data_IF_504661412571
#
_entry.id   IF_504661412571
#
_cell.length_a   1.000
_cell.length_b   1.000
_cell.length_c   1.000
_cell.angle_alpha   90.00
_cell.angle_beta   90.00
_cell.angle_gamma   90.00
#
_symmetry.space_group_name_H-M   'P 1'
#
loop_
_entity.id
_entity.type
_entity.pdbx_description
1 polymer ?
2 non-polymer ?
3 non-polymer ?
4 water ?
#
# COMPACT_ATOMS: atom_id res chain seq x y z
N UNK A 25 -3.45 -24.52 -7.76
CA UNK A 25 -4.94 -24.32 -7.74
C UNK A 25 -5.38 -22.84 -7.96
N UNK A 26 -5.18 -21.97 -6.97
CA UNK A 26 -5.46 -20.52 -7.12
C UNK A 26 -4.17 -19.69 -7.34
N UNK A 27 -4.18 -18.85 -8.37
CA UNK A 27 -2.97 -18.09 -8.70
C UNK A 27 -3.26 -16.62 -8.92
N UNK A 28 -2.24 -15.79 -8.78
CA UNK A 28 -2.39 -14.33 -8.93
C UNK A 28 -1.91 -13.85 -10.29
N UNK A 29 -2.68 -12.96 -10.91
CA UNK A 29 -2.17 -12.14 -12.02
C UNK A 29 -2.11 -10.71 -11.54
N UNK A 30 -0.93 -10.10 -11.61
CA UNK A 30 -0.69 -8.79 -10.96
C UNK A 30 -0.11 -7.77 -11.94
N UNK A 31 -0.34 -6.48 -11.66
CA UNK A 31 0.38 -5.44 -12.40
C UNK A 31 0.69 -4.32 -11.44
N UNK A 32 1.95 -3.94 -11.29
CA UNK A 32 2.34 -2.79 -10.50
C UNK A 32 2.73 -1.62 -11.35
N UNK A 33 2.31 -0.39 -10.97
CA UNK A 33 2.71 0.84 -11.69
C UNK A 33 2.99 1.94 -10.70
N UNK A 34 4.02 2.73 -10.97
CA UNK A 34 4.36 3.86 -10.08
C UNK A 34 4.75 5.03 -10.90
N UNK A 35 4.30 6.24 -10.54
CA UNK A 35 4.68 7.40 -11.33
C UNK A 35 4.98 8.50 -10.32
N UNK A 36 5.91 9.35 -10.68
CA UNK A 36 6.29 10.46 -9.84
C UNK A 36 5.20 11.49 -9.69
N UNK A 37 4.30 11.56 -10.68
CA UNK A 37 3.27 12.57 -10.68
C UNK A 37 3.81 13.80 -11.39
N UNK A 38 3.10 14.92 -11.25
CA UNK A 38 3.37 16.07 -12.09
C UNK A 38 4.00 17.18 -11.30
N UNK A 39 4.22 16.96 -10.00
CA UNK A 39 4.72 17.97 -9.10
C UNK A 39 6.01 17.54 -8.38
N UNK A 40 6.02 16.34 -7.80
CA UNK A 40 7.09 15.98 -6.88
C UNK A 40 8.42 15.82 -7.62
N UNK A 41 9.51 16.22 -6.94
CA UNK A 41 10.89 16.13 -7.45
C UNK A 41 11.33 14.68 -7.64
N UNK A 42 11.09 13.84 -6.63
CA UNK A 42 11.45 12.42 -6.67
C UNK A 42 10.25 11.51 -6.39
N UNK A 43 10.43 10.22 -6.61
CA UNK A 43 9.37 9.26 -6.32
C UNK A 43 9.73 8.55 -5.05
N UNK A 44 9.00 8.86 -3.97
CA UNK A 44 9.28 8.30 -2.66
C UNK A 44 8.36 7.15 -2.32
N UNK A 45 7.53 6.72 -3.26
CA UNK A 45 6.76 5.48 -3.15
C UNK A 45 7.64 4.30 -3.56
N UNK A 46 7.49 3.16 -2.90
CA UNK A 46 8.14 1.90 -3.39
C UNK A 46 7.09 0.83 -3.48
N UNK A 47 7.28 -0.13 -4.38
CA UNK A 47 6.24 -1.11 -4.63
C UNK A 47 6.92 -2.42 -4.93
N UNK A 48 6.23 -3.53 -4.64
CA UNK A 48 6.66 -4.85 -5.09
C UNK A 48 5.40 -5.60 -5.51
N UNK A 49 5.49 -6.43 -6.57
CA UNK A 49 4.40 -7.36 -6.91
C UNK A 49 4.96 -8.62 -7.55
N UNK A 50 4.56 -9.76 -7.03
CA UNK A 50 4.94 -11.03 -7.57
C UNK A 50 3.82 -12.01 -7.32
N UNK A 51 4.12 -13.28 -7.58
CA UNK A 51 3.11 -14.33 -7.53
C UNK A 51 2.44 -14.54 -6.15
N UNK A 52 3.17 -14.26 -5.07
CA UNK A 52 2.63 -14.39 -3.70
C UNK A 52 2.44 -13.06 -2.89
N UNK A 53 3.32 -12.06 -3.10
CA UNK A 53 3.39 -10.82 -2.32
C UNK A 53 3.10 -9.61 -3.17
N UNK A 54 2.26 -8.71 -2.67
CA UNK A 54 1.97 -7.44 -3.26
C UNK A 54 2.26 -6.49 -2.13
N UNK A 55 2.90 -5.34 -2.39
CA UNK A 55 3.31 -4.48 -1.25
C UNK A 55 3.55 -3.10 -1.74
N UNK A 56 3.17 -2.13 -0.92
CA UNK A 56 3.32 -0.77 -1.36
C UNK A 56 3.61 0.08 -0.15
N UNK A 57 4.52 1.04 -0.33
CA UNK A 57 5.10 1.80 0.75
C UNK A 57 5.37 3.24 0.27
N UNK A 58 4.69 4.21 0.92
CA UNK A 58 4.75 5.63 0.57
C UNK A 58 5.64 6.31 1.60
N UNK A 59 6.85 6.66 1.18
CA UNK A 59 7.89 7.17 2.07
C UNK A 59 7.82 8.67 2.18
N UNK A 60 8.39 9.18 3.26
CA UNK A 60 8.43 10.62 3.55
C UNK A 60 9.72 10.94 4.37
N UNK A 61 10.16 12.20 4.31
CA UNK A 61 11.40 12.60 4.98
C UNK A 61 12.10 13.73 4.24
N UNK A 62 12.91 14.49 4.96
CA UNK A 62 13.57 15.67 4.37
C UNK A 62 14.64 15.22 3.41
N UNK A 63 14.56 15.67 2.15
CA UNK A 63 15.61 15.43 1.14
C UNK A 63 15.48 14.09 0.41
N UNK A 64 14.25 13.57 0.30
CA UNK A 64 14.01 12.22 -0.25
C UNK A 64 14.82 11.15 0.50
N UNK A 65 14.91 11.31 1.81
CA UNK A 65 15.29 10.23 2.70
C UNK A 65 14.09 9.27 2.69
N UNK A 66 13.09 9.66 1.94
CA UNK A 66 11.81 8.99 2.06
C UNK A 66 11.73 7.86 1.07
N UNK A 67 12.49 7.98 -0.02
CA UNK A 67 12.65 6.85 -0.87
C UNK A 67 13.49 5.84 -0.13
N UNK A 68 14.39 6.31 0.74
CA UNK A 68 15.20 5.39 1.56
C UNK A 68 14.27 4.55 2.45
N UNK A 69 13.41 5.22 3.22
CA UNK A 69 12.49 4.55 4.13
C UNK A 69 11.60 3.52 3.42
N UNK A 70 10.97 3.92 2.30
CA UNK A 70 10.06 3.05 1.60
C UNK A 70 10.79 1.83 0.99
N UNK A 71 11.99 2.04 0.47
CA UNK A 71 12.78 0.93 -0.07
C UNK A 71 13.21 -0.07 0.98
N UNK A 72 13.63 0.42 2.14
CA UNK A 72 14.06 -0.45 3.26
C UNK A 72 12.97 -1.38 3.69
N UNK A 73 11.75 -0.85 3.82
CA UNK A 73 10.59 -1.71 4.15
C UNK A 73 10.22 -2.68 3.05
N UNK A 74 10.20 -2.24 1.79
CA UNK A 74 9.86 -3.20 0.73
C UNK A 74 10.94 -4.32 0.69
N UNK A 75 12.17 -3.89 0.87
CA UNK A 75 13.35 -4.79 0.88
C UNK A 75 13.26 -5.83 1.98
N UNK A 76 12.65 -5.46 3.09
CA UNK A 76 12.45 -6.42 4.19
C UNK A 76 11.24 -7.34 3.96
N UNK A 77 10.30 -6.97 3.07
CA UNK A 77 9.14 -7.83 2.74
C UNK A 77 9.43 -8.81 1.61
N UNK A 78 10.32 -8.41 0.71
CA UNK A 78 10.58 -9.15 -0.52
C UNK A 78 10.74 -10.65 -0.36
N UNK A 79 11.33 -11.09 0.73
CA UNK A 79 11.66 -12.52 0.88
C UNK A 79 10.40 -13.35 1.02
N UNK A 80 9.30 -12.71 1.41
CA UNK A 80 8.03 -13.42 1.56
C UNK A 80 7.48 -13.88 0.22
N UNK A 81 7.96 -13.32 -0.87
CA UNK A 81 7.44 -13.71 -2.17
C UNK A 81 8.01 -15.06 -2.59
N UNK A 82 9.27 -15.29 -2.31
CA UNK A 82 9.96 -16.43 -2.87
C UNK A 82 10.22 -17.53 -1.86
N UNK A 83 9.99 -17.23 -0.57
CA UNK A 83 10.06 -18.23 0.50
C UNK A 83 9.01 -19.32 0.27
N UNK A 84 9.31 -20.53 0.73
CA UNK A 84 8.41 -21.66 0.65
C UNK A 84 7.11 -21.27 1.29
N UNK A 85 6.00 -21.49 0.57
CA UNK A 85 4.66 -21.15 1.03
C UNK A 85 3.99 -22.29 1.80
N UNK A 86 3.15 -21.95 2.78
CA UNK A 86 3.04 -20.61 3.36
C UNK A 86 3.24 -20.79 4.86
N UNK A 87 2.13 -21.02 5.57
CA UNK A 87 2.17 -21.19 7.01
C UNK A 87 1.42 -20.03 7.66
N UNK A 88 2.05 -19.41 8.64
CA UNK A 88 1.38 -18.37 9.44
C UNK A 88 1.59 -16.97 8.83
N UNK A 89 0.70 -16.62 7.91
CA UNK A 89 0.87 -15.41 7.09
C UNK A 89 1.05 -14.15 7.91
N UNK A 90 0.16 -13.94 8.89
CA UNK A 90 0.20 -12.73 9.69
C UNK A 90 1.51 -12.60 10.48
N UNK A 91 2.03 -13.74 10.95
CA UNK A 91 3.22 -13.75 11.77
C UNK A 91 4.45 -13.42 10.91
N UNK A 92 4.50 -13.99 9.71
CA UNK A 92 5.54 -13.74 8.73
C UNK A 92 5.54 -12.26 8.35
N UNK A 93 4.34 -11.75 8.06
CA UNK A 93 4.11 -10.35 7.71
C UNK A 93 4.51 -9.42 8.83
N UNK A 94 4.06 -9.74 10.03
CA UNK A 94 4.44 -8.97 11.20
C UNK A 94 5.96 -8.93 11.37
N UNK A 95 6.61 -10.08 11.25
CA UNK A 95 8.06 -10.11 11.39
C UNK A 95 8.73 -9.31 10.29
N UNK A 96 8.22 -9.38 9.06
CA UNK A 96 8.85 -8.70 7.94
C UNK A 96 8.85 -7.20 8.17
N UNK A 97 7.71 -6.69 8.60
CA UNK A 97 7.51 -5.26 8.84
C UNK A 97 8.39 -4.76 9.98
N UNK A 98 8.47 -5.52 11.06
CA UNK A 98 9.29 -5.16 12.22
C UNK A 98 10.73 -5.07 11.76
N UNK A 99 11.11 -6.00 10.87
CA UNK A 99 12.49 -6.00 10.29
C UNK A 99 12.76 -4.74 9.43
N UNK A 100 11.86 -4.42 8.50
CA UNK A 100 11.91 -3.13 7.81
C UNK A 100 11.97 -1.94 8.75
N UNK A 101 11.17 -1.93 9.81
CA UNK A 101 11.14 -0.78 10.71
C UNK A 101 12.47 -0.65 11.54
N UNK A 102 13.12 -1.78 11.86
CA UNK A 102 14.44 -1.79 12.52
C UNK A 102 15.52 -1.23 11.59
N UNK A 103 15.46 -1.63 10.31
CA UNK A 103 16.37 -1.06 9.29
C UNK A 103 16.29 0.46 9.23
N UNK A 104 15.07 0.99 9.32
CA UNK A 104 14.87 2.43 9.29
C UNK A 104 15.51 3.04 10.53
N UNK A 105 15.21 2.48 11.71
CA UNK A 105 15.84 2.94 12.96
C UNK A 105 17.34 2.97 12.85
N UNK A 106 17.90 1.91 12.30
CA UNK A 106 19.36 1.73 12.18
C UNK A 106 19.88 2.85 11.32
N UNK A 107 19.18 3.13 10.23
CA UNK A 107 19.48 4.22 9.29
C UNK A 107 19.50 5.58 9.95
N UNK A 108 18.43 5.93 10.64
CA UNK A 108 18.34 7.16 11.43
C UNK A 108 19.42 7.30 12.51
N UNK A 109 19.75 6.17 13.15
CA UNK A 109 20.75 6.15 14.20
C UNK A 109 22.11 6.48 13.56
N UNK A 110 22.37 5.94 12.38
CA UNK A 110 23.61 6.22 11.65
C UNK A 110 23.73 7.58 10.95
N UNK A 111 22.62 8.32 10.85
CA UNK A 111 22.64 9.69 10.32
C UNK A 111 21.39 10.44 10.73
N UNK A 112 21.43 11.17 11.89
CA UNK A 112 20.28 12.04 12.18
C UNK A 112 20.04 13.07 11.05
N UNK A 113 20.80 12.91 9.95
CA UNK A 113 20.54 13.48 8.60
C UNK A 113 19.33 12.80 7.90
N UNK A 114 18.72 11.85 8.59
CA UNK A 114 17.50 11.21 8.17
C UNK A 114 16.40 11.32 9.25
N UNK A 115 16.68 12.02 10.35
CA UNK A 115 15.69 12.08 11.46
C UNK A 115 14.26 12.37 10.98
N UNK A 116 13.29 11.59 11.46
CA UNK A 116 11.88 11.77 11.09
C UNK A 116 11.42 11.10 9.81
N UNK A 117 12.34 10.45 9.11
CA UNK A 117 11.99 9.78 7.88
C UNK A 117 11.09 8.62 8.22
N UNK A 118 10.17 8.27 7.33
CA UNK A 118 9.35 7.09 7.55
C UNK A 118 8.55 6.69 6.34
N UNK A 119 7.70 5.68 6.51
CA UNK A 119 6.92 5.18 5.39
C UNK A 119 5.60 4.56 5.86
N UNK A 120 4.59 4.63 5.00
CA UNK A 120 3.41 3.82 5.17
C UNK A 120 3.81 2.48 4.65
N UNK A 121 2.98 1.49 4.91
CA UNK A 121 3.12 0.17 4.30
C UNK A 121 1.75 -0.46 4.23
N UNK A 122 1.34 -0.90 3.05
CA UNK A 122 0.24 -1.86 2.89
C UNK A 122 0.71 -3.03 2.02
N UNK A 123 0.50 -4.26 2.49
CA UNK A 123 0.97 -5.45 1.77
C UNK A 123 -0.06 -6.59 1.91
N UNK A 124 -0.12 -7.45 0.90
CA UNK A 124 -0.85 -8.71 1.02
C UNK A 124 0.06 -9.88 0.72
N UNK A 125 0.03 -10.91 1.57
CA UNK A 125 0.70 -12.20 1.26
C UNK A 125 -0.36 -13.28 1.03
N UNK A 126 -0.31 -13.94 -0.13
CA UNK A 126 -1.29 -14.96 -0.52
C UNK A 126 -0.75 -16.35 -0.23
N UNK A 127 -1.63 -17.26 0.20
CA UNK A 127 -1.39 -18.73 0.20
C UNK A 127 -2.71 -19.53 0.05
N UNK A 128 -2.85 -20.22 -1.07
CA UNK A 128 -4.08 -20.98 -1.36
C UNK A 128 -5.28 -20.08 -1.48
N UNK A 129 -6.24 -20.26 -0.57
CA UNK A 129 -7.43 -19.41 -0.64
C UNK A 129 -7.52 -18.49 0.59
N UNK A 130 -6.39 -18.28 1.23
CA UNK A 130 -6.27 -17.27 2.26
C UNK A 130 -5.17 -16.24 1.95
N UNK A 131 -5.24 -15.12 2.65
CA UNK A 131 -4.29 -14.04 2.49
C UNK A 131 -4.15 -13.37 3.84
N UNK A 132 -2.97 -12.79 4.08
CA UNK A 132 -2.76 -11.93 5.19
C UNK A 132 -2.62 -10.54 4.62
N UNK A 133 -3.21 -9.57 5.33
CA UNK A 133 -3.10 -8.14 5.03
C UNK A 133 -2.43 -7.44 6.20
N UNK A 134 -1.37 -6.66 5.91
CA UNK A 134 -0.68 -5.86 6.90
C UNK A 134 -0.74 -4.37 6.44
N UNK A 135 -1.00 -3.47 7.38
CA UNK A 135 -1.25 -2.08 7.03
C UNK A 135 -0.88 -1.15 8.17
N UNK A 136 -0.32 0.00 7.80
CA UNK A 136 -0.09 1.12 8.68
C UNK A 136 0.02 2.36 7.76
N UNK A 137 -0.73 3.41 8.06
CA UNK A 137 -0.57 4.63 7.31
C UNK A 137 -1.78 4.96 6.48
N UNK A 138 -1.58 5.69 5.38
CA UNK A 138 -2.71 6.18 4.57
C UNK A 138 -2.71 5.71 3.11
N UNK A 139 -1.82 4.76 2.81
CA UNK A 139 -1.96 4.01 1.60
C UNK A 139 -3.17 3.08 1.88
N UNK A 140 -3.71 2.46 0.83
CA UNK A 140 -5.00 1.73 0.94
C UNK A 140 -4.93 0.42 0.26
N UNK A 141 -5.78 -0.52 0.73
CA UNK A 141 -6.08 -1.74 0.01
C UNK A 141 -7.60 -1.76 -0.19
N UNK A 142 -8.01 -2.22 -1.38
CA UNK A 142 -9.45 -2.35 -1.75
C UNK A 142 -9.68 -3.73 -2.33
N UNK A 143 -10.89 -4.24 -2.16
CA UNK A 143 -11.33 -5.47 -2.78
C UNK A 143 -12.47 -5.14 -3.71
N UNK A 144 -12.38 -5.62 -4.95
CA UNK A 144 -13.54 -5.71 -5.84
C UNK A 144 -13.98 -7.18 -5.91
N UNK A 145 -15.18 -7.43 -5.42
CA UNK A 145 -15.68 -8.79 -5.28
C UNK A 145 -17.18 -8.75 -5.59
N UNK A 146 -17.64 -9.65 -6.44
CA UNK A 146 -19.08 -9.68 -6.84
C UNK A 146 -19.65 -8.31 -7.16
N UNK A 147 -18.81 -7.49 -7.81
CA UNK A 147 -19.22 -6.18 -8.32
C UNK A 147 -19.21 -5.08 -7.29
N UNK A 148 -18.94 -5.41 -6.03
CA UNK A 148 -18.84 -4.39 -4.97
C UNK A 148 -17.37 -4.02 -4.69
N UNK A 149 -17.13 -2.73 -4.44
CA UNK A 149 -15.79 -2.24 -4.08
C UNK A 149 -15.76 -1.90 -2.59
N UNK A 150 -14.85 -2.52 -1.85
CA UNK A 150 -14.71 -2.21 -0.43
C UNK A 150 -13.23 -1.89 -0.12
N UNK A 151 -13.00 -1.05 0.90
CA UNK A 151 -11.68 -0.68 1.33
C UNK A 151 -11.32 -1.52 2.52
N UNK A 152 -10.25 -2.30 2.41
CA UNK A 152 -9.99 -3.36 3.37
C UNK A 152 -8.99 -2.91 4.41
N UNK A 153 -8.52 -1.68 4.21
CA UNK A 153 -7.68 -0.93 5.16
C UNK A 153 -8.41 0.32 5.57
N UNK A 154 -8.01 0.82 6.74
CA UNK A 154 -8.51 2.06 7.27
C UNK A 154 -7.33 3.00 7.39
N UNK A 155 -7.46 4.21 6.89
CA UNK A 155 -6.40 5.21 6.99
C UNK A 155 -6.07 5.48 8.44
N UNK A 156 -4.79 5.48 8.78
CA UNK A 156 -4.33 5.69 10.13
C UNK A 156 -4.01 7.15 10.33
N UNK A 157 -5.01 8.01 10.11
CA UNK A 157 -4.84 9.44 10.11
C UNK A 157 -5.79 10.07 11.11
N UNK A 158 -5.44 11.26 11.60
CA UNK A 158 -6.35 12.14 12.38
C UNK A 158 -7.64 12.40 11.63
N UNK A 159 -7.58 12.79 10.34
CA UNK A 159 -8.83 12.95 9.54
C UNK A 159 -9.76 11.73 9.55
N UNK A 160 -9.22 10.53 9.38
CA UNK A 160 -10.05 9.36 9.49
C UNK A 160 -10.77 9.24 10.88
N UNK A 161 -10.04 9.47 11.97
CA UNK A 161 -10.65 9.44 13.30
C UNK A 161 -11.82 10.41 13.35
N UNK A 162 -11.61 11.61 12.81
CA UNK A 162 -12.59 12.67 12.86
C UNK A 162 -13.82 12.27 12.07
N UNK A 163 -13.65 11.67 10.90
CA UNK A 163 -14.80 11.29 10.10
C UNK A 163 -15.55 10.13 10.77
N UNK A 164 -14.80 9.14 11.26
CA UNK A 164 -15.39 7.99 11.97
C UNK A 164 -16.27 8.50 13.10
N UNK A 165 -15.86 9.61 13.72
CA UNK A 165 -16.54 10.20 14.88
C UNK A 165 -17.49 11.31 14.51
N UNK A 166 -17.73 11.42 13.22
CA UNK A 166 -18.68 12.37 12.65
C UNK A 166 -18.34 13.80 12.98
N UNK A 167 -17.06 14.07 13.19
CA UNK A 167 -16.58 15.37 13.63
C UNK A 167 -16.26 16.29 12.46
N UNK A 168 -16.00 15.69 11.29
CA UNK A 168 -15.88 16.39 10.01
C UNK A 168 -16.60 15.56 8.97
N UNK A 169 -17.06 16.19 7.91
CA UNK A 169 -17.83 15.46 6.92
C UNK A 169 -16.89 14.64 6.04
N UNK A 170 -17.41 13.63 5.34
CA UNK A 170 -16.51 12.89 4.46
C UNK A 170 -15.93 13.77 3.35
N UNK A 171 -16.69 14.77 2.90
CA UNK A 171 -16.23 15.70 1.86
C UNK A 171 -15.08 16.59 2.35
N UNK A 172 -15.19 17.18 3.54
CA UNK A 172 -14.10 17.96 4.17
C UNK A 172 -12.84 17.11 4.39
N UNK A 173 -13.03 15.79 4.40
CA UNK A 173 -11.94 14.83 4.47
C UNK A 173 -11.22 14.72 3.13
N UNK A 174 -11.68 15.53 2.16
CA UNK A 174 -11.25 15.56 0.73
C UNK A 174 -11.20 14.18 0.07
N UNK A 181 0.97 13.29 7.32
CA UNK A 181 0.24 14.50 7.78
C UNK A 181 0.27 14.39 9.32
N UNK A 182 -0.87 14.00 9.89
CA UNK A 182 -0.86 13.35 11.18
C UNK A 182 -1.27 11.92 10.88
N UNK A 183 -0.35 11.00 11.04
CA UNK A 183 -0.59 9.67 10.52
C UNK A 183 0.37 8.74 11.19
N UNK A 184 -0.06 7.50 11.44
CA UNK A 184 0.86 6.42 11.83
C UNK A 184 1.81 6.08 10.69
N UNK A 185 3.04 5.72 11.00
CA UNK A 185 4.04 5.49 9.96
C UNK A 185 5.09 4.62 10.56
N UNK A 186 5.81 3.89 9.71
CA UNK A 186 7.02 3.24 10.19
C UNK A 186 8.16 4.27 10.17
N UNK A 187 8.61 4.66 11.36
CA UNK A 187 9.64 5.71 11.50
C UNK A 187 10.84 5.16 12.23
N UNK A 188 10.87 3.86 12.47
CA UNK A 188 11.91 3.28 13.28
C UNK A 188 11.48 3.12 14.73
N UNK A 189 10.49 3.85 15.20
CA UNK A 189 9.97 3.58 16.53
C UNK A 189 9.02 2.39 16.43
N UNK A 190 9.11 1.47 17.39
CA UNK A 190 8.27 0.27 17.44
C UNK A 190 6.76 0.57 17.43
N UNK A 191 6.02 -0.12 16.58
CA UNK A 191 4.58 0.13 16.35
C UNK A 191 4.08 -1.16 15.76
N UNK A 192 2.90 -1.57 16.19
CA UNK A 192 2.30 -2.74 15.64
C UNK A 192 1.35 -2.27 14.54
N UNK A 193 1.49 -2.83 13.34
CA UNK A 193 0.60 -2.46 12.27
C UNK A 193 -0.67 -3.30 12.39
N UNK A 194 -1.66 -3.03 11.55
CA UNK A 194 -2.89 -3.82 11.59
C UNK A 194 -2.64 -5.08 10.80
N UNK A 195 -3.12 -6.22 11.28
CA UNK A 195 -2.87 -7.50 10.65
C UNK A 195 -4.20 -8.22 10.55
N UNK A 196 -4.58 -8.64 9.34
CA UNK A 196 -5.88 -9.26 9.10
C UNK A 196 -5.79 -10.43 8.14
N UNK A 197 -6.21 -11.58 8.61
CA UNK A 197 -6.34 -12.75 7.74
C UNK A 197 -7.67 -12.69 6.98
N UNK A 198 -7.66 -13.03 5.69
CA UNK A 198 -8.85 -12.91 4.87
C UNK A 198 -8.96 -14.05 3.89
N UNK A 199 -10.15 -14.24 3.36
CA UNK A 199 -10.36 -15.19 2.27
C UNK A 199 -9.97 -14.65 0.88
N UNK A 200 -9.14 -15.41 0.16
CA UNK A 200 -8.80 -15.12 -1.24
C UNK A 200 -9.71 -15.95 -2.14
N UNK A 201 -10.57 -15.31 -2.91
CA UNK A 201 -11.51 -16.02 -3.76
C UNK A 201 -11.27 -15.86 -5.25
N UNK A 202 -11.41 -16.94 -5.98
CA UNK A 202 -11.35 -16.89 -7.42
C UNK A 202 -12.29 -15.77 -7.84
N UNK A 203 -11.84 -14.93 -8.74
CA UNK A 203 -12.63 -13.78 -9.16
C UNK A 203 -12.36 -12.49 -8.42
N UNK A 204 -11.81 -12.54 -7.21
CA UNK A 204 -11.43 -11.29 -6.51
C UNK A 204 -10.50 -10.45 -7.36
N UNK A 205 -10.72 -9.14 -7.35
CA UNK A 205 -9.69 -8.20 -7.78
C UNK A 205 -9.27 -7.32 -6.58
N UNK A 206 -7.95 -7.29 -6.28
CA UNK A 206 -7.36 -6.47 -5.22
C UNK A 206 -6.64 -5.23 -5.77
N UNK A 207 -6.86 -4.07 -5.14
CA UNK A 207 -6.08 -2.85 -5.46
C UNK A 207 -5.25 -2.41 -4.23
N UNK A 208 -3.93 -2.27 -4.35
CA UNK A 208 -3.14 -1.48 -3.37
C UNK A 208 -2.77 -0.11 -3.99
N UNK A 209 -2.87 0.97 -3.23
CA UNK A 209 -2.53 2.27 -3.81
C UNK A 209 -1.96 3.23 -2.77
N UNK A 210 -1.09 4.16 -3.20
CA UNK A 210 -0.70 5.28 -2.34
C UNK A 210 -1.79 6.36 -2.35
N UNK A 211 -1.72 7.31 -1.39
CA UNK A 211 -2.61 8.45 -1.39
C UNK A 211 -2.53 9.30 -2.68
N UNK A 212 -1.51 9.10 -3.50
CA UNK A 212 -1.41 9.82 -4.78
C UNK A 212 -2.43 9.36 -5.83
N UNK A 213 -3.03 8.19 -5.59
CA UNK A 213 -4.22 7.79 -6.35
C UNK A 213 -5.52 8.26 -5.70
N UNK A 214 -5.71 7.92 -4.43
CA UNK A 214 -7.02 8.04 -3.79
C UNK A 214 -7.29 9.46 -3.35
N UNK A 215 -6.26 10.28 -3.23
CA UNK A 215 -6.51 11.70 -2.98
C UNK A 215 -7.18 12.39 -4.18
N UNK A 216 -6.55 12.39 -5.37
CA UNK A 216 -7.27 13.02 -6.50
C UNK A 216 -8.42 12.25 -7.16
N UNK A 217 -8.54 10.94 -6.95
CA UNK A 217 -9.49 10.10 -7.71
C UNK A 217 -10.51 9.46 -6.77
N UNK A 218 -11.82 9.69 -6.99
CA UNK A 218 -12.86 9.13 -6.10
C UNK A 218 -12.94 7.62 -6.24
N UNK A 219 -13.54 6.99 -5.25
CA UNK A 219 -13.80 5.57 -5.30
C UNK A 219 -14.72 5.17 -6.46
N UNK A 220 -15.64 6.03 -6.88
CA UNK A 220 -16.53 5.62 -7.99
C UNK A 220 -15.71 5.50 -9.29
N UNK A 221 -14.82 6.47 -9.51
CA UNK A 221 -13.90 6.45 -10.65
C UNK A 221 -12.91 5.28 -10.57
N UNK A 222 -12.33 5.00 -9.39
CA UNK A 222 -11.47 3.82 -9.19
C UNK A 222 -12.21 2.51 -9.52
N UNK A 223 -13.44 2.37 -9.06
CA UNK A 223 -14.24 1.21 -9.42
C UNK A 223 -14.36 1.04 -10.95
N UNK A 224 -14.58 2.13 -11.68
CA UNK A 224 -14.58 2.12 -13.16
C UNK A 224 -13.33 1.53 -13.76
N UNK A 225 -12.17 2.04 -13.30
CA UNK A 225 -10.87 1.55 -13.75
C UNK A 225 -10.68 0.08 -13.43
N UNK A 226 -11.23 -0.35 -12.28
CA UNK A 226 -11.08 -1.73 -11.79
C UNK A 226 -11.96 -2.71 -12.57
N UNK A 227 -12.83 -2.16 -13.41
CA UNK A 227 -13.71 -2.91 -14.30
C UNK A 227 -13.00 -3.38 -15.57
N UNK A 228 -11.88 -2.72 -15.91
CA UNK A 228 -11.06 -3.09 -17.06
C UNK A 228 -10.46 -4.49 -16.85
N UNK A 229 -10.74 -5.44 -17.79
CA UNK A 229 -10.40 -6.85 -17.66
C UNK A 229 -8.93 -7.17 -17.42
N UNK A 230 -8.05 -6.64 -18.26
CA UNK A 230 -6.64 -6.95 -18.17
C UNK A 230 -6.03 -6.13 -17.02
N UNK A 231 -5.33 -6.80 -16.09
CA UNK A 231 -4.79 -6.12 -14.90
C UNK A 231 -3.80 -5.01 -15.24
N UNK A 232 -2.94 -5.22 -16.22
CA UNK A 232 -1.99 -4.18 -16.64
C UNK A 232 -2.68 -2.89 -17.11
N UNK A 233 -3.76 -3.06 -17.86
CA UNK A 233 -4.50 -1.92 -18.43
C UNK A 233 -5.33 -1.18 -17.35
N UNK A 234 -5.83 -1.92 -16.40
CA UNK A 234 -6.48 -1.35 -15.23
C UNK A 234 -5.51 -0.49 -14.45
N UNK A 235 -4.34 -1.07 -14.18
CA UNK A 235 -3.27 -0.35 -13.45
C UNK A 235 -2.86 0.89 -14.19
N UNK A 236 -2.65 0.76 -15.51
CA UNK A 236 -2.30 1.90 -16.36
C UNK A 236 -3.37 2.96 -16.29
N UNK A 237 -4.64 2.58 -16.38
CA UNK A 237 -5.74 3.55 -16.27
C UNK A 237 -5.76 4.37 -14.98
N UNK A 238 -5.53 3.71 -13.86
CA UNK A 238 -5.47 4.37 -12.56
C UNK A 238 -4.39 5.43 -12.51
N UNK A 239 -3.20 5.08 -12.96
CA UNK A 239 -2.11 6.08 -13.04
C UNK A 239 -2.56 7.25 -13.91
N UNK A 240 -3.02 6.97 -15.12
CA UNK A 240 -3.57 8.01 -16.00
C UNK A 240 -4.59 8.89 -15.31
N UNK A 241 -5.52 8.27 -14.60
CA UNK A 241 -6.57 9.06 -13.89
C UNK A 241 -5.99 9.96 -12.80
N UNK A 242 -5.14 9.45 -11.90
CA UNK A 242 -4.36 10.32 -10.98
C UNK A 242 -3.68 11.49 -11.70
N UNK A 243 -3.06 11.22 -12.83
CA UNK A 243 -2.32 12.25 -13.58
C UNK A 243 -3.27 13.23 -14.24
N UNK A 244 -4.36 12.72 -14.83
CA UNK A 244 -5.41 13.61 -15.33
C UNK A 244 -5.95 14.48 -14.19
N UNK A 245 -5.94 13.93 -12.95
CA UNK A 245 -6.41 14.68 -11.79
C UNK A 245 -5.39 15.68 -11.27
N UNK A 246 -4.27 15.85 -11.97
CA UNK A 246 -3.27 16.90 -11.61
C UNK A 246 -1.97 16.27 -11.08
N UNK A 247 -2.01 14.95 -10.87
CA UNK A 247 -0.88 14.21 -10.29
C UNK A 247 -0.11 14.98 -9.21
N UNK A 248 -0.81 15.46 -8.15
CA UNK A 248 -0.17 16.27 -7.13
C UNK A 248 0.91 15.53 -6.29
N UNK A 249 0.93 14.21 -6.33
CA UNK A 249 1.82 13.44 -5.47
C UNK A 249 2.33 12.25 -6.26
N UNK A 250 3.35 11.56 -5.75
CA UNK A 250 3.70 10.25 -6.28
C UNK A 250 2.43 9.40 -6.31
N UNK A 251 2.20 8.66 -7.39
CA UNK A 251 1.06 7.72 -7.45
C UNK A 251 1.52 6.30 -7.78
N UNK A 252 1.11 5.34 -6.96
CA UNK A 252 1.55 3.98 -7.15
C UNK A 252 0.37 3.07 -6.96
N UNK A 253 0.25 2.05 -7.80
CA UNK A 253 -0.83 1.03 -7.71
C UNK A 253 -0.27 -0.33 -7.98
N UNK A 254 -0.93 -1.32 -7.38
CA UNK A 254 -0.80 -2.73 -7.72
C UNK A 254 -2.22 -3.24 -7.91
N UNK A 255 -2.53 -3.74 -9.11
CA UNK A 255 -3.85 -4.39 -9.30
C UNK A 255 -3.61 -5.88 -9.46
N UNK A 256 -4.43 -6.71 -8.81
CA UNK A 256 -4.19 -8.14 -8.93
C UNK A 256 -5.46 -8.98 -8.88
N UNK A 257 -5.49 -10.05 -9.69
CA UNK A 257 -6.63 -10.96 -9.74
C UNK A 257 -6.25 -12.31 -9.15
N UNK A 258 -7.22 -12.93 -8.49
CA UNK A 258 -7.11 -14.29 -7.99
C UNK A 258 -7.90 -15.11 -9.00
N UNK A 259 -7.26 -16.10 -9.61
CA UNK A 259 -7.88 -16.84 -10.72
C UNK A 259 -7.69 -18.36 -10.55
N UNK A 260 -8.54 -19.15 -11.21
CA UNK A 260 -8.26 -20.60 -11.39
C UNK A 260 -7.21 -20.85 -12.49
X LIG B 1 1.81 10.05 -0.98
X LIG C 1 5.44 10.21 0.39
X LIG D 1 5.72 13.45 -15.68
X LIG D 1 7.02 13.90 -15.38
X LIG D 1 5.61 11.95 -15.55
X LIG D 1 5.76 11.54 -14.22
X LIG D 1 4.25 11.46 -16.01
X LIG D 1 4.42 10.10 -16.27
#
# INVERSE_FOLDING_TARGET
>A
MGSSHHHHHHSSGLVPRGSHMARVTLVLRYAARSDRGLVRANNEDSVYAGARLLALADGMGGHAAGEVASQLVIAALAHLDDDEPGGDLLAKLDAAVRAGNSAIAAQVEMEPDLEGMGTTLTAILFAGNRLGLVHIGDSRGYLLRDGELTQITKDDTFVQTLVDEGRITPEEAHSHPQRSLIMRALTGHEVEPTLTMREARAGDRYLLCSDGLSDPVSDETILEALQIPEVAESAHRLIELALRGGGPDNVTVVVADVVD
>B hetero
1 MN MN
>C hetero
1 MN MN
>D hetero
1 GOL C1 O1 C2 O2 C3 O3
#
